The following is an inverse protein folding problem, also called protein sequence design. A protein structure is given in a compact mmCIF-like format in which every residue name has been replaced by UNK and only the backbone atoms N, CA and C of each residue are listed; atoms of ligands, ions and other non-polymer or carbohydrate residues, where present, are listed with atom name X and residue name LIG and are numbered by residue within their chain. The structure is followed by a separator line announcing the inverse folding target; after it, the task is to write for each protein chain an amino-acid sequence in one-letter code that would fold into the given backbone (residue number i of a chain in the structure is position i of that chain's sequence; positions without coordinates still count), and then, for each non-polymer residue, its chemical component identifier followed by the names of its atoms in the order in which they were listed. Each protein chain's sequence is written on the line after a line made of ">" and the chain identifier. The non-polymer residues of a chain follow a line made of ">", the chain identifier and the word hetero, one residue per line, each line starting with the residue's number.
data_IF_610202568709
#
_entry.id   IF_610202568709
#
_cell.length_a   1.000
_cell.length_b   1.000
_cell.length_c   1.000
_cell.angle_alpha   90.00
_cell.angle_beta   90.00
_cell.angle_gamma   90.00
#
_symmetry.space_group_name_H-M   'P 1'
#
loop_
_entity.id
_entity.type
_entity.pdbx_description
1 polymer ?
#
# COMPACT_ATOMS: atom_id res chain seq x y z
N UNK A 1 -27.41 20.24 10.98
CA UNK A 1 -26.52 19.46 11.69
C UNK A 1 -26.74 18.19 11.62
N UNK A 2 -25.26 17.00 11.39
CA UNK A 2 -25.77 15.41 11.58
C UNK A 2 -25.67 14.71 12.54
N UNK A 3 -26.26 13.96 13.13
CA UNK A 3 -26.53 13.61 14.08
C UNK A 3 -25.16 12.62 14.37
N UNK A 4 -24.05 12.27 15.24
CA UNK A 4 -23.24 11.77 15.19
C UNK A 4 -23.49 9.89 15.47
N UNK A 5 -23.09 9.07 14.70
CA UNK A 5 -23.57 8.26 14.44
C UNK A 5 -22.98 7.13 15.51
N UNK A 6 -22.12 7.12 16.24
CA UNK A 6 -20.90 6.72 17.69
C UNK A 6 -20.94 7.58 18.44
N UNK A 7 -20.89 6.84 19.55
CA UNK A 7 -19.71 7.81 20.42
C UNK A 7 -18.71 8.15 20.25
N UNK A 8 -17.86 7.00 19.29
CA UNK A 8 -16.17 7.28 19.28
C UNK A 8 -16.02 6.41 20.59
N UNK A 9 -14.80 6.15 20.44
CA UNK A 9 -13.71 5.55 21.74
C UNK A 9 -14.42 6.42 22.49
N UNK A 10 -14.21 5.39 23.71
CA UNK A 10 -15.01 5.87 25.10
C UNK A 10 -13.51 5.22 26.20
N UNK A 11 -13.06 6.19 26.78
CA UNK A 11 -12.57 5.96 28.06
C UNK A 11 -12.90 4.66 29.06
N UNK A 12 -11.96 4.16 29.26
CA UNK A 12 -12.62 2.97 30.39
C UNK A 12 -11.65 2.84 31.57
N UNK A 13 -11.99 2.51 32.92
CA UNK A 13 -11.00 2.79 34.12
C UNK A 13 -9.68 1.32 33.61
N UNK A 14 -9.05 1.82 34.51
CA UNK A 14 -7.84 0.54 34.31
C UNK A 14 -8.41 -0.53 35.50
N UNK A 15 -9.01 -1.46 35.35
CA UNK A 15 -9.51 -1.96 36.23
C UNK A 15 -9.99 -3.69 35.77
N UNK A 16 -10.27 -4.48 36.05
CA UNK A 16 -10.87 -5.60 35.84
C UNK A 16 -12.35 -5.29 35.24
N UNK A 17 -12.63 -5.67 33.96
CA UNK A 17 -13.91 -5.67 32.97
C UNK A 17 -14.84 -6.82 33.46
N UNK A 18 -16.13 -6.72 34.43
CA UNK A 18 -16.80 -7.69 34.35
C UNK A 18 -17.37 -7.92 33.39
N UNK A 19 -18.05 -7.13 32.77
CA UNK A 19 -18.66 -7.56 31.78
C UNK A 19 -17.85 -8.57 30.77
N UNK A 20 -18.91 -9.91 30.80
CA UNK A 20 -18.11 -11.11 30.02
C UNK A 20 -18.01 -10.82 28.49
N UNK A 21 -18.77 -9.85 28.15
CA UNK A 21 -18.66 -9.60 26.59
C UNK A 21 -18.14 -8.72 26.14
N UNK A 22 -18.02 -7.10 27.23
CA UNK A 22 -16.51 -6.16 26.34
C UNK A 22 -15.60 -6.82 27.43
N UNK A 23 -14.96 -7.74 27.90
CA UNK A 23 -13.61 -8.31 28.50
C UNK A 23 -13.17 -8.87 27.11
N UNK A 24 -14.09 -9.71 26.49
CA UNK A 24 -13.56 -10.69 25.32
C UNK A 24 -13.75 -9.67 24.18
N UNK A 25 -14.75 -8.68 23.81
CA UNK A 25 -14.15 -8.03 22.61
C UNK A 25 -12.91 -7.06 23.00
N UNK A 26 -12.44 -6.50 24.26
CA UNK A 26 -11.38 -5.83 24.77
C UNK A 26 -10.53 -6.20 24.93
N UNK A 27 -9.88 -7.65 25.26
CA UNK A 27 -9.12 -8.85 24.79
C UNK A 27 -8.91 -8.99 23.73
N UNK A 28 -9.53 -9.14 22.50
CA UNK A 28 -9.45 -9.51 21.58
C UNK A 28 -8.25 -8.33 20.48
N UNK A 29 -9.36 -6.54 20.72
CA UNK A 29 -8.48 -5.90 20.27
C UNK A 29 -7.57 -5.37 20.79
N UNK A 30 -7.01 -5.38 22.18
CA UNK A 30 -6.03 -5.63 22.99
C UNK A 30 -4.82 -6.03 22.07
N UNK A 31 -5.17 -7.81 22.50
CA UNK A 31 -4.02 -8.42 21.81
C UNK A 31 -3.41 -7.95 20.53
N UNK A 32 -4.45 -7.70 19.84
CA UNK A 32 -4.26 -7.28 18.11
C UNK A 32 -3.39 -5.95 17.72
N UNK A 33 -3.88 -4.84 19.22
CA UNK A 33 -2.94 -3.72 18.81
C UNK A 33 -1.78 -4.26 19.65
N UNK A 34 -1.47 -4.82 20.89
CA UNK A 34 -0.14 -4.96 21.25
C UNK A 34 0.61 -6.16 20.56
N UNK A 35 0.31 -6.97 19.75
CA UNK A 35 1.01 -7.87 18.67
C UNK A 35 1.50 -6.75 17.33
N UNK A 36 0.51 -5.42 17.15
CA UNK A 36 1.05 -5.20 16.08
C UNK A 36 2.33 -4.56 17.07
N UNK A 37 1.96 -3.65 17.76
CA UNK A 37 3.34 -2.50 18.17
C UNK A 37 4.27 -3.52 18.56
N UNK A 38 4.58 -4.96 19.32
CA UNK A 38 5.42 -5.98 19.02
C UNK A 38 6.14 -5.82 17.72
N UNK A 39 5.45 -6.30 16.43
CA UNK A 39 5.94 -6.01 15.09
C UNK A 39 6.59 -4.78 14.72
N UNK A 40 5.91 -3.83 15.08
CA UNK A 40 6.76 -2.73 14.50
C UNK A 40 8.12 -2.34 15.09
N UNK A 41 7.98 -2.59 16.44
CA UNK A 41 9.13 -2.64 17.48
C UNK A 41 10.39 -3.60 16.99
N UNK A 42 9.89 -4.75 16.44
CA UNK A 42 10.65 -6.02 15.99
C UNK A 42 11.51 -5.07 14.25
N UNK A 43 10.22 -4.57 13.59
CA UNK A 43 10.59 -4.08 12.29
C UNK A 43 11.90 -2.92 12.55
N UNK A 44 11.78 -2.31 13.42
CA UNK A 44 12.36 -0.94 13.30
C UNK A 44 13.41 -1.16 14.15
N UNK A 45 13.54 -1.81 15.20
CA UNK A 45 14.31 -2.19 16.15
C UNK A 45 15.78 -3.21 16.30
N UNK A 46 14.95 -3.86 15.66
CA UNK A 46 15.42 -5.42 15.21
C UNK A 46 15.55 -6.11 16.83
N UNK A 47 14.79 -5.69 17.35
CA UNK A 47 14.62 -6.99 18.87
C UNK A 47 13.87 -8.11 19.42
N UNK A 48 14.97 -8.73 20.41
CA UNK A 48 14.03 -10.08 20.68
C UNK A 48 13.01 -10.12 21.38
N UNK A 49 11.65 -10.01 21.21
CA UNK A 49 10.31 -10.31 22.17
C UNK A 49 9.59 -11.45 21.65
N UNK A 50 9.48 -11.95 23.17
CA UNK A 50 8.31 -13.08 23.64
C UNK A 50 6.74 -12.16 24.32
N UNK A 51 5.79 -12.91 23.77
CA UNK A 51 4.55 -12.77 23.90
C UNK A 51 3.71 -13.80 24.51
N UNK A 52 3.37 -14.03 25.56
CA UNK A 52 2.12 -15.05 25.32
C UNK A 52 1.58 -14.58 26.78
N UNK A 53 -0.09 -15.06 26.21
CA UNK A 53 -1.11 -14.80 27.34
C UNK A 53 -2.79 -15.97 26.61
N UNK A 54 -3.17 -16.16 27.78
CA UNK A 54 -4.24 -17.04 28.10
C UNK A 54 -5.73 -15.76 27.70
N UNK A 55 -6.57 -16.55 26.91
CA UNK A 55 -7.91 -15.27 26.94
C UNK A 55 -9.06 -15.74 27.62
N UNK A 56 -9.65 -14.87 28.08
CA UNK A 56 -10.57 -15.54 29.22
C UNK A 56 -11.31 -16.58 28.87
N UNK A 57 -11.37 -16.93 27.61
CA UNK A 57 -11.96 -18.19 26.89
C UNK A 57 -11.37 -19.25 26.53
N UNK A 58 -9.93 -19.00 27.74
CA UNK A 58 -8.88 -20.87 27.83
C UNK A 58 -7.66 -20.66 26.62
N UNK A 59 -7.98 -20.06 25.35
CA UNK A 59 -7.55 -19.71 24.31
C UNK A 59 -6.04 -19.58 24.42
N UNK A 60 -4.83 -20.16 24.22
CA UNK A 60 -3.35 -19.39 23.98
C UNK A 60 -3.43 -18.59 23.13
N UNK A 61 -2.47 -17.36 23.16
CA UNK A 61 -1.88 -16.79 21.77
C UNK A 61 -0.48 -16.23 22.70
N UNK A 62 0.09 -15.67 21.17
CA UNK A 62 1.98 -15.82 21.29
C UNK A 62 2.12 -15.35 20.48
N UNK A 63 3.61 -14.55 20.50
CA UNK A 63 4.04 -13.62 19.41
C UNK A 63 5.26 -13.35 19.90
N UNK A 64 6.41 -14.27 19.14
CA UNK A 64 7.65 -14.48 19.24
C UNK A 64 8.70 -13.81 18.37
N UNK A 65 9.50 -13.01 18.53
CA UNK A 65 10.64 -12.86 17.60
C UNK A 65 11.82 -12.70 18.52
N UNK A 66 13.00 -13.63 17.70
CA UNK A 66 13.01 -13.87 16.39
C UNK A 66 12.50 -15.64 15.95
N UNK A 67 12.80 -16.34 17.45
CA UNK A 67 12.10 -17.55 17.46
C UNK A 67 11.39 -18.19 18.82
N UNK A 68 10.37 -18.56 18.83
CA UNK A 68 9.72 -19.01 20.13
C UNK A 68 10.82 -19.81 20.86
N UNK A 69 11.74 -20.92 20.45
CA UNK A 69 12.44 -21.48 20.90
C UNK A 69 14.29 -20.43 21.15
N UNK A 70 14.11 -19.76 20.33
CA UNK A 70 15.39 -18.66 21.25
C UNK A 70 15.16 -18.24 22.24
N UNK A 71 13.75 -17.77 22.53
CA UNK A 71 13.33 -16.65 23.37
C UNK A 71 12.78 -17.49 24.72
N UNK A 72 12.49 -18.70 24.87
CA UNK A 72 12.17 -19.40 25.98
C UNK A 72 13.24 -20.05 26.17
N UNK A 73 14.09 -20.36 25.39
CA UNK A 73 15.59 -20.67 26.19
C UNK A 73 16.42 -19.85 26.98
N UNK A 74 16.49 -18.63 26.06
CA UNK A 74 16.89 -17.23 26.66
C UNK A 74 16.11 -17.04 28.07
N UNK A 75 15.51 -17.14 28.32
CA UNK A 75 14.76 -16.81 29.15
C UNK A 75 14.51 -17.42 30.57
N UNK A 76 14.91 -18.92 30.06
CA UNK A 76 14.78 -19.73 31.31
C UNK A 76 16.19 -19.94 31.48
N UNK A 77 17.32 -19.46 30.86
CA UNK A 77 18.83 -19.39 31.29
C UNK A 77 19.31 -18.44 30.18
N UNK A 78 19.64 -17.07 30.89
CA UNK A 78 20.12 -15.99 30.36
C UNK A 78 21.53 -16.43 29.40
N UNK A 79 22.44 -17.08 30.09
CA UNK A 79 24.00 -17.04 29.91
C UNK A 79 23.58 -18.69 28.55
N UNK A 80 22.38 -19.46 28.46
CA UNK A 80 22.69 -20.18 27.26
C UNK A 80 23.07 -20.17 26.14
N UNK A 81 24.01 -21.07 25.94
CA UNK A 81 24.16 -21.04 24.38
C UNK A 81 23.76 -22.16 23.39
N UNK A 82 22.19 -21.11 22.95
CA UNK A 82 21.62 -21.62 21.62
C UNK A 82 22.44 -22.59 20.73
N UNK A 83 21.83 -23.65 20.37
CA UNK A 83 22.38 -24.76 19.53
C UNK A 83 22.69 -24.29 18.21
N UNK A 84 23.24 -24.49 17.16
CA UNK A 84 23.49 -24.39 15.92
C UNK A 84 22.28 -24.27 15.19
N UNK A 85 21.23 -25.05 15.00
CA UNK A 85 20.16 -24.97 14.65
C UNK A 85 19.14 -23.82 15.01
N UNK A 86 19.07 -23.54 16.32
CA UNK A 86 17.86 -22.20 16.94
C UNK A 86 18.90 -21.41 16.19
N UNK A 87 20.27 -21.17 16.06
CA UNK A 87 21.10 -20.07 15.54
C UNK A 87 20.65 -19.58 14.38
N UNK A 88 20.52 -20.65 13.54
CA UNK A 88 20.85 -21.02 12.16
C UNK A 88 18.83 -20.12 11.83
N UNK A 89 18.04 -20.43 12.56
CA UNK A 89 16.51 -20.47 12.24
C UNK A 89 16.13 -18.96 12.78
N UNK A 90 16.99 -18.40 13.79
CA UNK A 90 17.21 -16.54 13.98
C UNK A 90 17.40 -16.41 12.98
N UNK A 91 18.76 -16.35 12.31
CA UNK A 91 19.39 -15.74 11.64
C UNK A 91 18.16 -15.71 10.10
N UNK A 92 17.57 -16.40 10.00
CA UNK A 92 16.69 -16.94 8.70
C UNK A 92 15.41 -15.80 9.17
N UNK A 93 14.37 -15.83 10.50
CA UNK A 93 13.83 -14.82 10.80
C UNK A 93 14.21 -13.42 10.66
N UNK A 94 15.01 -12.93 11.23
CA UNK A 94 15.48 -11.77 11.40
C UNK A 94 15.84 -11.54 9.68
N UNK A 95 16.42 -12.25 8.80
CA UNK A 95 16.45 -12.20 7.37
C UNK A 95 15.27 -11.84 6.64
N UNK A 96 14.40 -12.61 6.82
CA UNK A 96 12.87 -12.89 6.26
C UNK A 96 12.11 -10.89 6.46
N UNK A 97 12.18 -10.62 7.57
CA UNK A 97 11.77 -9.58 8.32
C UNK A 97 12.77 -8.26 7.57
N UNK A 98 13.72 -8.19 7.35
CA UNK A 98 14.18 -7.49 6.97
C UNK A 98 14.10 -7.11 5.12
N UNK A 99 13.89 -8.34 5.14
CA UNK A 99 13.58 -8.44 3.24
C UNK A 99 12.34 -8.05 3.15
N UNK A 100 11.70 -8.04 3.71
CA UNK A 100 10.04 -7.73 3.69
C UNK A 100 10.11 -6.30 4.22
N UNK A 101 10.61 -6.08 4.93
CA UNK A 101 10.75 -4.27 5.19
C UNK A 101 11.06 -3.71 3.75
N UNK A 102 12.30 -4.12 3.33
CA UNK A 102 12.81 -3.66 2.18
C UNK A 102 11.95 -3.41 0.98
N UNK A 103 11.32 -4.71 0.83
CA UNK A 103 10.19 -5.10 -0.38
C UNK A 103 8.61 -3.61 0.02
N UNK A 104 8.67 -3.24 1.40
CA UNK A 104 7.66 -2.37 1.81
C UNK A 104 7.99 -1.25 1.33
N UNK A 105 9.44 -0.84 1.93
CA UNK A 105 9.96 0.58 1.25
C UNK A 105 9.78 0.97 0.07
N UNK A 106 10.36 -0.26 -0.92
CA UNK A 106 10.09 0.15 -2.66
C UNK A 106 8.50 0.10 -2.80
N UNK A 107 7.54 -0.57 -2.20
CA UNK A 107 6.25 -0.27 -2.73
C UNK A 107 5.91 0.88 -2.13
N UNK A 108 6.07 1.60 -1.22
CA UNK A 108 5.61 3.01 -0.45
C UNK A 108 6.02 4.05 -1.56
N UNK A 109 7.35 3.61 -1.82
CA UNK A 109 7.94 4.86 -2.87
C UNK A 109 7.28 4.76 -4.29
N UNK A 110 6.91 3.56 -4.63
CA UNK A 110 5.98 3.74 -6.00
C UNK A 110 4.74 4.64 -5.89
N UNK A 111 3.90 4.43 -4.80
CA UNK A 111 2.68 4.53 -4.29
C UNK A 111 3.20 6.68 -4.07
N UNK A 112 4.19 6.76 -3.45
CA UNK A 112 4.40 8.33 -3.53
C UNK A 112 4.36 8.69 -4.69
N UNK A 113 5.14 8.21 -5.70
CA UNK A 113 5.64 8.71 -7.51
C UNK A 113 4.03 8.77 -7.98
N UNK A 114 3.39 7.18 -7.50
CA UNK A 114 2.08 7.62 -8.62
C UNK A 114 1.20 8.61 -7.69
N UNK A 115 0.94 8.92 -6.75
CA UNK A 115 0.20 10.36 -5.93
C UNK A 115 1.06 11.40 -6.77
N UNK A 116 2.47 11.78 -6.92
CA UNK A 116 2.66 12.87 -7.22
C UNK A 116 2.27 13.16 -8.89
N UNK A 117 2.46 11.92 -9.74
CA UNK A 117 1.95 11.83 -11.07
C UNK A 117 0.79 12.60 -11.09
N UNK A 118 -0.45 11.84 -10.18
CA UNK A 118 -1.77 11.76 -10.68
C UNK A 118 -2.23 13.35 -10.08
N UNK A 119 -1.62 13.93 -8.90
CA UNK A 119 -1.90 15.49 -8.66
C UNK A 119 -1.30 16.65 -9.50
N UNK A 120 -0.18 15.65 -10.61
CA UNK A 120 0.17 16.59 -11.20
C UNK A 120 -1.12 17.12 -12.36
N UNK A 121 -1.76 15.59 -13.10
CA UNK A 121 -2.39 15.76 -13.94
C UNK A 121 -3.64 16.28 -13.27
N UNK A 122 -3.87 16.34 -12.36
CA UNK A 122 -5.28 17.04 -11.93
C UNK A 122 -4.68 18.55 -11.73
N UNK A 123 -3.68 18.99 -11.21
CA UNK A 123 -3.57 20.43 -10.95
C UNK A 123 -3.25 20.66 -12.70
N UNK A 124 -2.78 20.42 -13.76
CA UNK A 124 -3.13 20.49 -14.78
C UNK A 124 -4.08 20.57 -15.44
N UNK A 125 -5.24 19.63 -15.45
CA UNK A 125 -6.82 19.69 -15.86
C UNK A 125 -7.32 20.97 -14.99
N UNK A 126 -6.70 21.60 -13.93
CA UNK A 126 -7.59 22.54 -12.99
C UNK A 126 -7.22 23.77 -13.77
N UNK A 127 -5.92 23.92 -13.97
CA UNK A 127 -4.83 25.27 -14.68
C UNK A 127 -5.54 25.30 -16.07
N UNK A 128 -5.71 24.01 -16.81
CA UNK A 128 -5.99 24.33 -18.71
C UNK A 128 -7.11 25.64 -18.37
N UNK A 129 -6.84 26.43 -19.45
CA UNK A 129 -8.41 26.75 -20.15
C UNK A 129 -9.33 26.10 -20.83
N UNK A 130 -10.25 25.58 -19.83
CA UNK A 130 -11.44 24.74 -20.59
C UNK A 130 -11.30 24.85 -21.99
N UNK A 131 -11.40 24.18 -23.10
CA UNK A 131 -11.58 24.55 -24.09
C UNK A 131 -13.39 24.62 -24.05
N UNK A 132 -13.81 25.22 -25.34
CA UNK A 132 -15.29 25.95 -25.68
C UNK A 132 -15.66 24.11 -25.98
N UNK A 133 -15.45 23.22 -26.26
CA UNK A 133 -15.72 21.79 -26.19
C UNK A 133 -15.95 21.15 -24.70
N UNK A 134 -15.58 22.15 -24.00
CA UNK A 134 -15.94 21.13 -22.54
C UNK A 134 -17.35 21.64 -21.92
N UNK A 135 -18.12 21.97 -22.72
CA UNK A 135 -19.14 22.88 -22.43
C UNK A 135 -20.75 21.95 -23.67
N UNK A 136 -20.57 21.32 -24.26
CA UNK A 136 -20.73 20.73 -25.71
C UNK A 136 -22.30 20.73 -25.54
N UNK A 137 -22.78 20.14 -24.13
CA UNK A 137 -24.14 20.12 -23.44
C UNK A 137 -24.97 21.56 -23.41
N UNK A 138 -24.53 22.57 -23.84
CA UNK A 138 -24.68 24.20 -23.51
C UNK A 138 -24.99 24.66 -25.35
N UNK A 139 -24.57 23.98 -26.19
CA UNK A 139 -24.94 24.59 -27.31
C UNK A 139 -25.74 24.52 -28.37
N UNK A 140 -26.47 25.58 -28.69
CA UNK A 140 -27.47 25.55 -29.88
C UNK A 140 -27.28 24.81 -30.95
N UNK A 141 -28.14 24.68 -31.39
CA UNK A 141 -28.68 24.06 -32.79
C UNK A 141 -27.50 24.42 -34.27
N UNK A 142 -27.30 25.82 -34.04
CA UNK A 142 -26.39 26.26 -35.17
C UNK A 142 -24.74 25.95 -34.79
N UNK A 143 -24.56 26.36 -33.45
CA UNK A 143 -22.84 26.13 -32.68
C UNK A 143 -23.05 24.47 -33.21
N UNK A 144 -23.82 23.23 -32.99
CA UNK A 144 -23.76 21.81 -33.21
C UNK A 144 -23.21 21.49 -34.48
N UNK A 145 -23.63 22.65 -35.34
CA UNK A 145 -23.44 22.03 -37.00
C UNK A 145 -21.81 22.64 -37.34
N UNK A 146 -21.31 23.67 -36.92
CA UNK A 146 -20.42 24.07 -36.85
C UNK A 146 -19.26 23.41 -36.06
N UNK A 147 -19.73 23.01 -34.84
CA UNK A 147 -18.24 22.10 -33.81
C UNK A 147 -18.56 20.75 -34.43
N UNK A 148 -19.54 19.60 -35.07
CA UNK A 148 -19.26 18.58 -35.90
C UNK A 148 -18.53 19.22 -37.31
N UNK A 149 -18.82 19.93 -38.12
CA UNK A 149 -17.73 20.28 -39.04
C UNK A 149 -16.24 20.30 -38.94
N UNK A 150 -15.53 20.93 -37.36
CA UNK A 150 -14.71 21.31 -37.04
C UNK A 150 -14.32 20.01 -36.19
N UNK A 151 -14.77 19.06 -35.94
CA UNK A 151 -14.59 17.95 -35.35
C UNK A 151 -14.40 16.65 -36.98
N UNK A 152 -14.88 16.68 -37.62
CA UNK A 152 -14.75 16.25 -39.08
C UNK A 152 -13.31 16.45 -39.27
N UNK A 153 -12.73 18.08 -39.46
CA UNK A 153 -11.59 18.29 -39.92
C UNK A 153 -10.58 17.80 -39.07
N UNK A 154 -10.59 17.94 -37.50
CA UNK A 154 -9.47 17.47 -36.54
C UNK A 154 -9.47 16.44 -36.62
N UNK A 155 -10.52 15.70 -37.00
CA UNK A 155 -10.51 13.76 -37.25
C UNK A 155 -9.25 13.67 -38.57
N UNK A 156 -9.83 14.20 -39.65
CA UNK A 156 -9.10 14.08 -40.39
C UNK A 156 -7.46 14.23 -40.26
N UNK A 157 -7.00 15.65 -39.98
CA UNK A 157 -5.90 16.03 -39.65
C UNK A 157 -5.18 15.04 -38.33
N UNK A 158 -5.63 14.61 -37.77
CA UNK A 158 -5.06 13.63 -36.82
C UNK A 158 -4.48 12.75 -37.86
N UNK A 159 -6.16 11.89 -38.08
CA UNK A 159 -5.42 10.17 -39.00
C UNK A 159 -4.37 10.67 -40.05
N UNK A 160 -4.68 11.99 -40.66
CA UNK A 160 -3.05 11.84 -41.43
C UNK A 160 -1.87 12.19 -40.89
N UNK A 161 -1.48 12.87 -39.77
CA UNK A 161 -0.32 12.79 -38.56
C UNK A 161 -0.24 11.32 -38.39
N UNK A 162 -0.83 10.75 -38.08
CA UNK A 162 -0.59 9.22 -37.22
C UNK A 162 -0.05 8.69 -38.57
N UNK A 163 -0.73 8.47 -39.37
CA UNK A 163 -0.19 7.77 -40.99
C UNK A 163 1.07 8.73 -41.43
N UNK A 164 1.54 10.00 -41.18
CA UNK A 164 3.31 10.14 -41.35
C UNK A 164 3.68 9.33 -39.98
N UNK A 165 3.53 9.14 -38.87
CA UNK A 165 4.43 8.45 -38.04
C UNK A 165 4.53 7.21 -38.31
N UNK A 166 3.61 6.62 -38.75
CA UNK A 166 3.59 4.76 -39.40
C UNK A 166 4.01 4.44 -40.57
N UNK A 167 4.06 5.85 -41.40
CA UNK A 167 4.96 5.65 -43.08
C UNK A 167 6.66 6.13 -42.63
N UNK A 168 6.67 6.62 -41.67
CA UNK A 168 8.02 7.05 -41.14
C UNK A 168 9.04 6.14 -40.37
N UNK A 169 7.77 4.88 -39.64
CA UNK A 169 8.48 3.48 -38.99
C UNK A 169 8.63 2.94 -39.86
N UNK A 170 8.16 2.99 -41.35
CA UNK A 170 8.21 1.41 -42.49
C UNK A 170 9.51 2.15 -43.61
N UNK A 171 9.90 3.34 -43.11
CA UNK A 171 11.18 3.30 -43.90
C UNK A 171 12.67 3.27 -42.86
N UNK A 172 12.25 3.12 -42.12
CA UNK A 172 13.85 2.26 -41.03
C UNK A 172 14.39 1.09 -41.19
N UNK A 173 13.27 0.33 -41.42
CA UNK A 173 13.61 -0.74 -41.46
C UNK A 173 14.14 -1.96 -42.55
N UNK A 174 14.84 -0.80 -43.87
CA UNK A 174 14.26 -1.14 -44.86
C UNK A 174 16.20 -0.90 -45.58
N UNK A 175 17.05 -1.18 -45.27
CA UNK A 175 18.50 -1.12 -45.01
C UNK A 175 19.45 -1.61 -44.75
N UNK A 176 18.91 -3.20 -44.33
CA UNK A 176 20.32 -4.43 -44.23
C UNK A 176 20.10 -5.38 -45.53
N UNK A 177 20.92 -5.03 -46.90
CA UNK A 177 20.81 -6.33 -47.54
C UNK A 177 22.27 -6.29 -47.77
N UNK A 178 23.42 -7.16 -47.37
CA UNK A 178 24.47 -8.19 -48.40
C UNK A 178 25.75 -7.05 -49.29
N UNK A 179 26.63 -7.13 -49.38
CA UNK A 179 27.63 -7.38 -49.99
C UNK A 179 29.14 -6.94 -49.83
N UNK A 180 28.99 -8.29 -49.64
CA UNK A 180 30.85 -8.68 -49.72
C UNK A 180 31.61 -8.37 -48.48
#
# INVERSE_FOLDING_TARGET
>A
MGRKKTKGRQKIPMQKIENKNALLTTFSKRREGLFKKASELVTECDVDIGIMMISPAGKPHSFFHPTADAIVSRFQNPDVQLSQGIRLDMTIARNKVNQLKKRLEELDAIEDAVIARTTFYDQMAEMRQKGWWESIEQLNADEQIIFEAWLRDTSSKICHHLNQLETGVSSSLGCESFGV
#
